data_IF_067638065269
#
_entry.id   IF_067638065269
#
_cell.length_a   1.000
_cell.length_b   1.000
_cell.length_c   1.000
_cell.angle_alpha   90.00
_cell.angle_beta   90.00
_cell.angle_gamma   90.00
#
_symmetry.space_group_name_H-M   'P 1'
#
loop_
_entity.id
_entity.type
_entity.pdbx_description
1 polymer ?
#
# COMPACT_ATOMS: atom_id res chain seq x y z
N UNK A 1 58.20 -14.16 -1.06
CA UNK A 1 56.67 -14.25 0.01
C UNK A 1 56.74 -12.99 0.85
N UNK A 2 55.88 -11.30 0.39
CA UNK A 2 55.51 -10.81 0.70
C UNK A 2 54.68 -11.21 1.98
N UNK A 3 55.12 -10.99 3.04
CA UNK A 3 53.69 -10.77 4.62
C UNK A 3 53.18 -9.56 4.26
N UNK A 4 52.41 -9.27 3.52
CA UNK A 4 51.13 -8.06 3.81
C UNK A 4 50.77 -8.14 5.04
N UNK A 5 51.18 -7.07 5.51
CA UNK A 5 50.78 -6.70 7.24
C UNK A 5 49.45 -5.89 6.77
N UNK A 6 47.93 -6.39 6.84
CA UNK A 6 46.95 -5.54 6.42
C UNK A 6 47.18 -4.59 8.08
N UNK A 7 46.61 -3.36 7.82
CA UNK A 7 46.56 -2.35 8.60
C UNK A 7 45.13 -2.82 9.43
N UNK A 8 44.67 -2.11 10.75
CA UNK A 8 43.89 -2.29 11.60
C UNK A 8 42.54 -1.60 10.34
N UNK A 9 43.03 -0.21 9.65
CA UNK A 9 41.94 0.36 9.03
C UNK A 9 41.58 -0.69 7.90
N UNK A 10 42.69 -1.35 7.21
CA UNK A 10 42.24 -2.06 5.67
C UNK A 10 40.95 -3.10 7.00
N UNK A 11 41.31 -4.22 7.18
CA UNK A 11 40.59 -4.47 8.17
C UNK A 11 38.74 -3.94 8.34
N UNK A 12 39.01 -3.05 8.68
CA UNK A 12 37.82 -2.21 8.89
C UNK A 12 36.95 -1.48 7.58
N UNK A 13 37.80 -1.14 6.53
CA UNK A 13 37.42 -1.02 5.16
C UNK A 13 36.78 -2.37 4.45
N UNK A 14 37.15 -3.66 4.77
CA UNK A 14 37.02 -4.69 4.41
C UNK A 14 35.74 -5.31 4.78
N UNK A 15 35.53 -5.24 6.34
CA UNK A 15 34.70 -5.36 6.92
C UNK A 15 33.25 -4.52 6.30
N UNK A 16 33.38 -3.11 5.96
CA UNK A 16 32.47 -1.79 5.48
C UNK A 16 31.97 -2.69 4.20
N UNK A 17 32.81 -2.66 3.23
CA UNK A 17 32.22 -3.30 2.12
C UNK A 17 31.00 -4.68 2.24
N UNK A 18 32.25 -6.16 2.81
CA UNK A 18 31.10 -6.66 3.47
C UNK A 18 29.77 -6.77 3.91
N UNK A 19 29.44 -6.00 4.49
CA UNK A 19 28.56 -5.15 4.69
C UNK A 19 27.22 -4.32 4.21
N UNK A 20 28.25 -3.69 3.32
CA UNK A 20 27.49 -2.85 1.92
C UNK A 20 27.14 -4.18 0.86
N UNK A 21 27.18 -5.14 1.19
CA UNK A 21 26.71 -6.18 0.02
C UNK A 21 26.32 -7.40 0.48
N UNK A 22 26.03 -7.34 2.14
CA UNK A 22 25.42 -8.43 2.81
C UNK A 22 25.87 -9.74 2.83
N UNK A 23 27.48 -9.17 2.65
CA UNK A 23 28.31 -10.86 2.45
C UNK A 23 28.66 -10.88 3.88
N UNK A 24 28.71 -10.82 5.18
CA UNK A 24 28.92 -10.86 6.20
C UNK A 24 29.87 -12.17 6.78
N UNK A 25 30.94 -12.01 7.18
CA UNK A 25 31.71 -13.32 7.44
C UNK A 25 31.50 -13.65 9.17
N UNK A 26 31.09 -12.37 10.15
CA UNK A 26 31.62 -12.80 11.67
C UNK A 26 29.79 -12.54 11.97
N UNK A 27 29.53 -11.24 11.59
CA UNK A 27 28.22 -10.91 11.97
C UNK A 27 27.53 -11.76 10.73
N UNK A 28 25.76 -11.86 11.79
CA UNK A 28 24.50 -12.39 11.16
C UNK A 28 25.13 -12.00 9.17
N UNK A 29 24.08 -12.79 8.57
CA UNK A 29 23.76 -12.24 6.78
C UNK A 29 22.73 -11.09 6.91
N UNK A 30 22.91 -10.13 6.57
CA UNK A 30 21.85 -9.12 6.51
C UNK A 30 22.08 -8.05 7.29
N UNK A 31 23.03 -8.06 8.74
CA UNK A 31 23.46 -7.12 9.22
C UNK A 31 23.02 -5.68 8.53
N UNK A 32 22.81 -4.73 9.60
CA UNK A 32 23.00 -3.43 8.60
C UNK A 32 24.07 -3.04 8.62
N UNK A 33 24.30 -2.04 7.97
CA UNK A 33 25.73 -1.56 8.27
C UNK A 33 25.71 -0.50 9.34
N UNK A 34 26.54 -0.38 10.47
CA UNK A 34 26.57 0.53 11.53
C UNK A 34 28.27 0.32 12.12
N UNK A 35 28.94 1.50 12.58
CA UNK A 35 29.82 1.45 13.02
C UNK A 35 30.80 0.02 13.71
N UNK A 36 29.61 0.18 14.92
CA UNK A 36 29.73 -0.90 15.61
C UNK A 36 29.19 -2.40 15.05
N UNK A 37 28.94 -2.83 13.84
CA UNK A 37 28.76 -3.84 13.08
C UNK A 37 29.95 -3.91 12.03
N UNK A 38 30.32 -2.79 11.85
CA UNK A 38 31.67 -2.97 11.11
C UNK A 38 33.14 -3.51 12.10
N UNK A 39 33.28 -2.74 13.59
CA UNK A 39 33.92 -3.07 14.28
C UNK A 39 33.88 -4.50 14.32
N UNK A 40 32.87 -5.02 14.75
CA UNK A 40 32.05 -6.55 14.89
C UNK A 40 32.49 -7.72 13.55
N UNK A 41 32.38 -6.92 12.30
CA UNK A 41 33.07 -7.38 11.50
C UNK A 41 33.92 -7.81 11.10
N UNK A 42 35.41 -6.43 11.54
CA UNK A 42 36.34 -6.83 11.50
C UNK A 42 36.98 -8.07 12.55
N UNK A 43 36.44 -8.18 13.19
CA UNK A 43 36.40 -8.84 14.45
C UNK A 43 36.74 -8.20 15.47
N UNK A 44 36.70 -7.13 16.04
CA UNK A 44 37.09 -6.23 16.80
C UNK A 44 35.94 -6.00 17.76
N UNK A 45 36.52 -5.24 19.21
CA UNK A 45 35.56 -4.32 19.77
C UNK A 45 34.86 -3.29 19.51
N UNK A 46 33.60 -2.75 19.43
CA UNK A 46 33.43 -1.58 19.24
C UNK A 46 34.08 -0.32 19.34
N UNK A 47 34.81 -0.62 20.73
CA UNK A 47 35.67 0.71 21.69
C UNK A 47 37.11 0.58 20.36
N UNK A 48 37.47 -0.48 19.87
CA UNK A 48 38.41 -0.18 19.32
C UNK A 48 38.85 0.54 18.14
N UNK A 49 37.43 0.91 17.32
CA UNK A 49 36.83 1.36 16.20
C UNK A 49 36.62 3.24 16.61
N UNK A 50 37.45 3.96 17.36
CA UNK A 50 37.29 5.45 17.53
C UNK A 50 37.09 6.45 16.38
N UNK A 51 36.52 7.50 16.72
CA UNK A 51 36.50 8.65 15.67
C UNK A 51 38.24 9.17 15.37
N UNK A 52 38.91 9.15 16.57
CA UNK A 52 39.84 9.60 17.35
C UNK A 52 40.87 9.57 16.21
N UNK A 53 40.90 7.82 15.89
CA UNK A 53 42.47 6.79 14.92
C UNK A 53 41.44 6.89 13.44
N UNK A 54 40.30 6.70 13.37
CA UNK A 54 39.64 6.39 11.97
C UNK A 54 39.13 7.98 11.66
N UNK A 55 39.19 8.87 11.27
CA UNK A 55 37.99 10.02 11.54
C UNK A 55 37.54 10.05 9.51
N UNK A 56 38.29 9.67 9.04
CA UNK A 56 37.83 9.76 7.48
C UNK A 56 37.10 8.55 6.86
N UNK A 57 37.04 6.85 7.77
CA UNK A 57 36.43 5.86 7.80
C UNK A 57 35.22 6.01 8.03
N UNK A 58 34.67 7.10 9.53
CA UNK A 58 33.81 6.93 10.28
C UNK A 58 32.79 7.85 9.66
N UNK A 59 33.49 8.86 9.05
CA UNK A 59 32.64 9.09 8.25
C UNK A 59 31.83 8.98 6.52
N UNK A 60 32.90 7.92 6.26
CA UNK A 60 32.16 7.52 5.01
C UNK A 60 30.99 6.62 5.57
N UNK A 61 31.26 5.64 6.70
CA UNK A 61 30.48 4.85 7.09
C UNK A 61 29.32 5.38 7.47
N UNK A 62 29.30 7.11 8.01
CA UNK A 62 28.26 7.57 8.48
C UNK A 62 27.46 8.18 7.56
N UNK A 63 28.16 8.68 6.51
CA UNK A 63 27.07 9.39 4.58
C UNK A 63 26.35 7.84 4.27
N UNK A 64 27.08 6.73 4.54
CA UNK A 64 26.44 5.67 3.61
C UNK A 64 25.21 5.44 4.98
N UNK A 65 25.27 5.58 5.89
CA UNK A 65 24.06 5.55 6.65
C UNK A 65 22.61 6.55 6.47
N UNK A 66 23.49 7.45 6.34
CA UNK A 66 21.84 8.66 5.81
C UNK A 66 21.73 8.02 4.40
N UNK A 67 22.69 8.11 3.51
CA UNK A 67 21.55 7.80 2.43
C UNK A 67 20.97 6.60 2.18
N UNK A 68 21.50 5.41 2.52
CA UNK A 68 20.68 4.24 2.87
C UNK A 68 19.50 4.80 3.63
N UNK A 69 19.32 5.74 4.70
CA UNK A 69 17.87 5.72 5.64
C UNK A 69 17.20 6.79 4.51
N UNK A 70 17.81 7.42 3.55
CA UNK A 70 17.00 8.47 2.45
C UNK A 70 16.31 7.54 1.47
N UNK A 71 17.34 6.84 0.96
CA UNK A 71 16.61 5.81 -0.30
C UNK A 71 15.56 4.76 0.70
N UNK A 72 15.68 4.61 2.04
CA UNK A 72 14.29 3.55 2.40
C UNK A 72 12.85 4.53 2.70
N UNK A 73 13.45 5.33 2.87
CA UNK A 73 12.09 6.53 3.28
C UNK A 73 11.89 7.47 1.70
N UNK A 74 11.94 6.90 0.87
CA UNK A 74 11.86 7.16 -0.64
C UNK A 74 11.02 5.87 -0.82
N UNK A 75 11.68 4.75 -0.93
CA UNK A 75 11.00 3.46 -1.09
C UNK A 75 9.90 3.35 -0.65
N UNK A 76 9.45 3.71 0.97
CA UNK A 76 8.20 2.94 1.76
C UNK A 76 7.57 4.45 1.17
N UNK A 77 7.56 5.90 0.92
CA UNK A 77 6.41 6.84 0.57
C UNK A 77 5.95 6.23 -0.72
N UNK A 78 6.89 5.65 -1.62
CA UNK A 78 6.48 5.31 -2.98
C UNK A 78 5.66 3.96 -3.00
N UNK A 79 6.32 3.26 -1.92
CA UNK A 79 4.88 1.78 -1.94
C UNK A 79 3.72 2.65 -1.11
N UNK A 80 3.32 3.40 -0.22
CA UNK A 80 2.39 3.99 0.81
C UNK A 80 1.59 4.40 -0.44
N UNK A 81 2.10 5.47 -1.23
CA UNK A 81 1.48 5.78 -2.51
C UNK A 81 0.76 4.89 -3.25
N UNK A 82 1.54 3.68 -3.89
CA UNK A 82 0.66 3.01 -4.61
C UNK A 82 0.07 2.47 -3.91
N UNK A 83 -0.09 1.39 -2.98
CA UNK A 83 -1.20 1.46 -2.27
C UNK A 83 -2.06 2.27 -1.91
N UNK A 84 -2.17 3.32 -1.73
CA UNK A 84 -3.45 4.15 -1.57
C UNK A 84 -3.88 4.68 -2.69
N UNK A 85 -2.95 4.50 -4.18
CA UNK A 85 -3.88 4.42 -5.12
C UNK A 85 -4.32 2.96 -5.50
N UNK A 86 -4.30 1.91 -4.94
CA UNK A 86 -4.66 1.19 -5.42
C UNK A 86 -5.89 0.47 -4.76
N UNK A 87 -5.78 1.29 -3.40
CA UNK A 87 -7.03 1.21 -2.58
C UNK A 87 -7.99 2.26 -3.38
N UNK A 88 -8.04 3.25 -3.87
CA UNK A 88 -8.46 4.38 -4.08
C UNK A 88 -9.34 3.53 -5.18
N UNK A 89 -8.86 3.11 -6.23
CA UNK A 89 -9.09 2.35 -7.38
C UNK A 89 -10.68 1.17 -7.70
N UNK A 90 -9.78 0.45 -6.41
CA UNK A 90 -10.51 -0.57 -6.07
C UNK A 90 -12.26 -0.17 -5.09
N UNK A 91 -11.66 1.01 -4.33
CA UNK A 91 -13.11 1.48 -4.33
C UNK A 91 -14.12 1.72 -5.03
N UNK A 92 -13.70 3.08 -6.30
CA UNK A 92 -13.75 3.27 -7.38
C UNK A 92 -14.90 2.37 -8.04
N UNK A 93 -14.15 1.17 -8.05
CA UNK A 93 -14.71 0.01 -9.07
C UNK A 93 -16.01 -0.75 -8.34
N UNK A 94 -15.71 -0.36 -6.87
CA UNK A 94 -16.90 -1.19 -6.39
C UNK A 94 -17.91 -0.25 -6.05
N UNK A 95 -18.00 1.01 -6.14
CA UNK A 95 -19.40 1.92 -5.92
C UNK A 95 -19.55 2.05 -7.28
N UNK A 96 -18.82 2.18 -8.71
CA UNK A 96 -19.53 1.99 -9.75
C UNK A 96 -20.22 0.70 -9.99
N UNK A 97 -19.69 -0.54 -9.35
CA UNK A 97 -21.07 -1.70 -9.38
C UNK A 97 -21.83 -1.39 -8.81
N UNK A 98 -21.65 -0.85 -7.48
CA UNK A 98 -23.17 -1.11 -6.83
C UNK A 98 -24.31 0.07 -6.82
N UNK A 99 -23.70 1.05 -7.87
CA UNK A 99 -24.32 2.16 -8.49
C UNK A 99 -25.38 1.19 -9.87
N UNK A 100 -24.82 1.21 -10.95
CA UNK A 100 -25.04 0.06 -11.87
C UNK A 100 -25.89 -1.23 -11.06
N UNK A 101 -25.96 -1.57 -10.21
CA UNK A 101 -26.79 -2.60 -9.19
C UNK A 101 -27.87 -1.90 -9.10
N UNK A 102 -27.68 -0.76 -8.06
CA UNK A 102 -28.97 0.20 -8.31
C UNK A 102 -30.08 0.71 -9.16
N UNK A 103 -29.05 1.19 -10.21
CA UNK A 103 -29.74 1.67 -10.92
C UNK A 103 -30.71 0.36 -11.99
N UNK A 104 -29.93 -0.70 -12.54
CA UNK A 104 -30.94 -1.87 -12.86
C UNK A 104 -31.97 -2.28 -11.99
N UNK A 105 -31.89 -2.17 -10.87
CA UNK A 105 -32.89 -2.79 -9.71
C UNK A 105 -34.25 -1.50 -9.65
N UNK A 106 -33.98 -0.34 -10.00
CA UNK A 106 -34.67 0.82 -9.87
C UNK A 106 -35.42 0.79 -11.40
N UNK A 107 -34.70 1.08 -12.27
CA UNK A 107 -35.35 0.10 -13.89
C UNK A 107 -35.92 -0.78 -13.98
N UNK A 108 -35.97 -1.92 -12.99
CA UNK A 108 -36.77 -3.06 -13.08
C UNK A 108 -37.82 -2.84 -11.86
N UNK A 109 -37.43 -2.17 -11.21
CA UNK A 109 -38.78 -1.66 -10.41
C UNK A 109 -39.99 -0.57 -11.28
N UNK A 110 -39.76 0.17 -12.00
CA UNK A 110 -40.38 1.22 -12.41
C UNK A 110 -41.00 0.04 -13.26
N UNK A 111 -40.65 -0.54 -14.14
CA UNK A 111 -40.92 -1.46 -15.29
C UNK A 111 -42.23 -2.48 -14.57
N UNK A 112 -42.12 -2.78 -13.44
CA UNK A 112 -43.05 -3.69 -12.38
C UNK A 112 -44.26 -2.58 -12.07
N UNK A 113 -43.99 -1.36 -11.54
CA UNK A 113 -44.97 -0.69 -11.48
C UNK A 113 -45.57 0.14 -12.36
N UNK A 114 -45.42 0.04 -13.76
CA UNK A 114 -46.08 0.60 -14.87
C UNK A 114 -46.75 -0.81 -15.51
N UNK A 115 -46.55 -1.78 -15.01
CA UNK A 115 -47.02 -3.67 -15.07
C UNK A 115 -48.74 -2.95 -14.47
N UNK A 116 -48.13 -3.11 -12.90
CA UNK A 116 -49.33 -3.34 -12.46
C UNK A 116 -50.37 -2.08 -12.32
N UNK A 117 -49.90 -0.97 -12.66
CA UNK A 117 -50.69 0.53 -13.04
C UNK A 117 -51.62 -0.23 -14.08
N UNK A 118 -51.19 -0.85 -15.14
CA UNK A 118 -51.96 -1.31 -16.42
C UNK A 118 -52.83 -2.26 -15.92
N UNK A 119 -52.41 -3.35 -15.27
CA UNK A 119 -53.26 -4.34 -14.88
C UNK A 119 -54.45 -4.05 -13.95
N UNK A 120 -54.44 -2.89 -13.24
CA UNK A 120 -55.07 -2.33 -12.18
C UNK A 120 -56.30 -1.54 -12.86
N UNK A 121 -55.69 -0.72 -13.66
CA UNK A 121 -56.25 -0.27 -14.45
C UNK A 121 -57.37 -0.89 -15.55
N UNK A 122 -56.97 -2.30 -16.12
CA UNK A 122 -57.62 -2.69 -16.86
C UNK A 122 -58.94 -4.10 -15.85
N UNK A 123 -58.24 -4.36 -14.29
CA UNK A 123 -59.39 -4.61 -13.57
C UNK A 123 -60.71 -3.39 -13.08
N UNK A 124 -60.14 -2.20 -12.96
CA UNK A 124 -60.85 -1.23 -12.81
C UNK A 124 -62.24 -1.40 -13.93
N UNK A 125 -61.35 -0.54 -15.14
CA UNK A 125 -62.45 -0.73 -16.44
C UNK A 125 -63.93 -2.44 -16.37
N UNK A 126 -62.58 -3.50 -16.70
CA UNK A 126 -63.65 -4.67 -16.08
C UNK A 126 -64.84 -4.55 -14.88
N UNK A 127 -64.34 -4.04 -13.97
CA UNK A 127 -65.11 -3.72 -12.39
C UNK A 127 -66.67 -2.85 -12.51
N UNK A 128 -66.14 -1.61 -13.65
CA UNK A 128 -66.78 -0.80 -14.18
C UNK A 128 -68.09 -1.17 -15.10
N UNK A 129 -67.41 -2.32 -15.85
CA UNK A 129 -68.47 -2.81 -16.76
C UNK A 129 -69.21 -3.73 -16.42
N UNK A 130 -69.11 -4.21 -15.16
CA UNK A 130 -70.14 -5.15 -14.55
C UNK A 130 -71.00 -4.51 -13.07
N UNK A 131 -70.72 -3.67 -13.06
CA UNK A 131 -71.21 -2.38 -11.78
C UNK A 131 -70.74 -0.84 -11.98
N UNK A 132 -71.56 -0.08 -12.83
CA UNK A 132 -71.01 0.70 -13.74
C UNK A 132 -71.24 1.78 -12.44
N UNK A 133 -70.49 2.83 -12.32
CA UNK A 133 -70.29 3.56 -11.00
C UNK A 133 -71.60 4.47 -10.90
N UNK A 134 -71.87 4.60 -9.98
CA UNK A 134 -73.42 5.16 -9.73
C UNK A 134 -73.39 6.27 -10.07
N UNK A 135 -74.62 6.50 -11.03
CA UNK A 135 -74.44 8.15 -11.54
C UNK A 135 -74.93 8.87 -10.68
N UNK A 136 -74.38 9.67 -10.46
CA UNK A 136 -74.46 11.22 -9.51
C UNK A 136 -75.94 11.54 -10.08
N UNK A 137 -76.90 11.55 -9.31
CA UNK A 137 -78.06 11.84 -8.83
C UNK A 137 -78.54 13.50 -9.43
N UNK A 138 -78.06 14.06 -10.16
CA UNK A 138 -78.35 15.57 -10.15
C UNK A 138 -79.54 15.76 -11.09
N UNK A 139 -80.52 15.69 -9.73
CA UNK A 139 -81.98 16.64 -9.97
C UNK A 139 -82.85 16.19 -11.23
N UNK A 140 -84.20 16.28 -10.85
CA UNK A 140 -85.39 16.36 -11.81
C UNK A 140 -85.81 17.77 -11.78
#
# INVERSE_FOLDING_TARGET
MTQNTETAEDNYRAAFERLKQGQSNVVPRGTPVTQNNVAREAGREPDAFKKTRYPALIREIQAHIEISAQHKEIKNKRRERRHERQDLVTKAQRYKKQRDEAQSRLVSAHRAVLTLLREKAELQRRLDEYLPPLSPLWNS
#
